data_IF_653793854720
#
_entry.id   IF_653793854720
#
_cell.length_a   1.000
_cell.length_b   1.000
_cell.length_c   1.000
_cell.angle_alpha   90.00
_cell.angle_beta   90.00
_cell.angle_gamma   90.00
#
_symmetry.space_group_name_H-M   'P 1'
#
loop_
_entity.id
_entity.type
_entity.pdbx_description
1 polymer ?
#
# COMPACT_ATOMS: atom_id res chain seq x y z
N UNK A 1 -7.12 -16.06 10.95
CA UNK A 1 -7.82 -16.18 9.82
C UNK A 1 -7.49 -18.03 8.77
N UNK A 2 -5.85 -17.92 8.42
CA UNK A 2 -5.35 -18.88 8.37
C UNK A 2 -5.37 -20.28 9.04
N UNK A 3 -5.68 -19.77 10.32
CA UNK A 3 -5.28 -21.09 11.50
C UNK A 3 -6.51 -21.37 11.75
N UNK A 4 -7.69 -20.50 11.83
CA UNK A 4 -8.87 -21.07 11.54
C UNK A 4 -9.63 -21.65 10.88
N UNK A 5 -9.20 -21.59 9.81
CA UNK A 5 -9.04 -22.65 8.47
C UNK A 5 -9.05 -23.90 8.84
N UNK A 6 -8.01 -23.71 8.99
CA UNK A 6 -6.93 -25.15 9.13
C UNK A 6 -7.60 -26.04 10.37
N UNK A 7 -8.09 -25.05 11.91
CA UNK A 7 -8.79 -25.51 12.79
C UNK A 7 -9.92 -26.01 12.68
N UNK A 8 -10.95 -25.70 11.96
CA UNK A 8 -12.31 -26.01 11.48
C UNK A 8 -13.13 -24.84 12.74
N UNK A 9 -12.83 -23.85 12.92
CA UNK A 9 -13.20 -23.29 13.69
C UNK A 9 -13.85 -21.93 12.94
N UNK A 10 -13.79 -22.05 12.06
CA UNK A 10 -14.41 -21.08 10.78
C UNK A 10 -15.54 -21.66 10.86
N UNK A 11 -15.68 -22.97 10.73
CA UNK A 11 -16.79 -23.92 10.13
C UNK A 11 -17.47 -24.09 11.48
N UNK A 12 -17.35 -24.16 12.86
CA UNK A 12 -18.02 -24.28 13.97
C UNK A 12 -18.73 -22.71 14.75
N UNK A 13 -18.24 -21.50 13.96
CA UNK A 13 -18.63 -20.29 14.11
C UNK A 13 -19.97 -20.53 13.49
N UNK A 14 -20.06 -20.97 12.12
CA UNK A 14 -21.36 -21.15 11.59
C UNK A 14 -22.33 -21.98 12.24
N UNK A 15 -22.11 -22.90 12.11
CA UNK A 15 -22.52 -24.28 13.03
C UNK A 15 -23.40 -23.43 14.08
N UNK A 16 -22.37 -22.60 15.23
CA UNK A 16 -22.80 -21.71 16.01
C UNK A 16 -24.28 -20.93 15.70
N UNK A 17 -24.28 -20.26 14.53
CA UNK A 17 -25.51 -19.50 14.21
C UNK A 17 -25.09 -18.70 13.34
N UNK A 18 -23.65 -18.19 13.52
CA UNK A 18 -23.20 -16.72 12.76
C UNK A 18 -23.15 -17.15 11.50
N UNK A 19 -23.66 -16.02 10.54
CA UNK A 19 -23.59 -15.64 9.28
C UNK A 19 -22.50 -15.51 8.67
N UNK A 20 -22.28 -15.80 7.19
CA UNK A 20 -20.92 -16.39 6.67
C UNK A 20 -20.02 -14.87 6.58
N UNK A 21 -21.13 -14.05 6.53
CA UNK A 21 -20.80 -12.22 6.10
C UNK A 21 -20.15 -11.79 7.84
N UNK A 22 -20.72 -11.73 8.52
CA UNK A 22 -20.32 -11.83 10.18
C UNK A 22 -18.89 -12.30 10.60
N UNK A 23 -18.59 -13.89 9.53
CA UNK A 23 -17.72 -14.52 10.15
C UNK A 23 -16.21 -13.64 9.03
N UNK A 24 -16.97 -12.95 7.69
CA UNK A 24 -15.85 -12.37 7.19
C UNK A 24 -15.39 -11.00 7.21
N UNK A 25 -16.67 -10.43 8.19
CA UNK A 25 -16.17 -8.70 8.55
C UNK A 25 -15.57 -8.73 10.07
N UNK A 26 -15.68 -10.04 10.58
CA UNK A 26 -15.25 -10.10 12.38
C UNK A 26 -13.43 -9.79 11.11
N UNK A 27 -13.06 -11.40 10.71
CA UNK A 27 -12.10 -11.68 9.94
C UNK A 27 -11.16 -10.45 9.79
N UNK A 28 -11.71 -9.77 8.72
CA UNK A 28 -11.27 -8.04 8.30
C UNK A 28 -11.25 -7.83 9.54
N UNK A 29 -12.15 -7.11 10.29
CA UNK A 29 -11.99 -5.88 11.58
C UNK A 29 -10.88 -6.32 12.39
N UNK A 30 -10.36 -7.55 12.70
CA UNK A 30 -8.95 -8.27 13.24
C UNK A 30 -7.82 -8.15 12.68
N UNK A 31 -7.82 -8.32 11.26
CA UNK A 31 -7.11 -8.23 10.50
C UNK A 31 -6.16 -6.42 10.72
N UNK A 32 -7.48 -5.60 10.50
CA UNK A 32 -7.54 -4.33 10.59
C UNK A 32 -6.73 -3.73 12.00
N UNK A 33 -7.35 -4.35 13.12
CA UNK A 33 -6.80 -3.83 14.77
C UNK A 33 -5.59 -4.60 14.52
N UNK A 34 -5.29 -5.39 14.16
CA UNK A 34 -3.35 -5.65 14.54
C UNK A 34 -2.49 -4.99 13.21
N UNK A 35 -2.92 -4.38 11.92
CA UNK A 35 -2.36 -3.41 11.09
C UNK A 35 -2.15 -2.08 11.73
N UNK A 36 -3.15 -1.28 12.45
CA UNK A 36 -3.62 -0.30 12.91
C UNK A 36 -2.80 -0.23 14.47
N UNK A 37 -2.41 -0.87 15.01
CA UNK A 37 -1.60 -1.48 16.40
C UNK A 37 -0.13 -1.54 15.80
N UNK A 38 0.32 -2.04 14.35
CA UNK A 38 1.53 -2.17 13.74
C UNK A 38 1.75 -0.01 13.43
N UNK A 39 0.74 0.51 12.69
CA UNK A 39 0.86 1.80 12.33
C UNK A 39 0.90 2.59 13.71
N UNK A 40 0.12 2.52 15.01
CA UNK A 40 0.43 2.57 15.79
C UNK A 40 1.92 2.65 16.72
N UNK A 41 2.47 1.57 16.63
CA UNK A 41 3.35 1.53 16.94
C UNK A 41 4.57 2.73 16.00
N UNK A 42 4.56 2.52 14.82
CA UNK A 42 5.17 3.12 14.25
C UNK A 42 5.39 4.73 14.21
N UNK A 43 4.08 5.29 14.63
CA UNK A 43 3.49 6.72 15.23
C UNK A 43 4.29 7.13 16.43
N UNK A 44 3.92 6.04 17.27
CA UNK A 44 5.42 6.05 18.74
C UNK A 44 6.60 6.27 19.00
N UNK A 45 6.81 5.60 17.27
CA UNK A 45 8.77 5.62 17.58
C UNK A 45 8.63 7.51 16.39
N UNK A 46 7.81 7.18 15.54
CA UNK A 46 8.07 9.16 14.82
C UNK A 46 7.97 9.71 16.09
N UNK A 47 7.24 10.28 16.92
CA UNK A 47 7.01 11.18 18.33
C UNK A 47 8.12 10.97 18.85
N UNK A 48 8.60 9.70 19.34
CA UNK A 48 10.12 9.86 20.01
C UNK A 48 11.38 10.60 19.28
N UNK A 49 11.18 10.28 17.56
CA UNK A 49 12.21 11.04 16.57
C UNK A 49 12.10 12.35 17.11
N UNK A 50 10.35 13.01 16.84
CA UNK A 50 10.13 14.06 17.11
C UNK A 50 10.79 14.87 18.24
N UNK A 51 11.00 14.30 19.80
CA UNK A 51 11.66 14.67 20.76
C UNK A 51 13.08 15.07 20.80
N UNK A 52 13.92 14.03 19.89
CA UNK A 52 14.89 13.52 19.96
C UNK A 52 15.85 14.79 18.94
N UNK A 53 14.96 14.70 17.72
CA UNK A 53 15.86 15.53 16.67
C UNK A 53 14.75 17.03 16.50
N UNK A 54 13.82 17.60 16.71
CA UNK A 54 12.89 18.73 16.85
C UNK A 54 11.59 18.35 16.27
N UNK A 55 10.58 19.32 16.10
CA UNK A 55 9.84 19.42 15.82
C UNK A 55 9.87 19.32 14.18
N UNK A 56 8.85 18.90 13.25
CA UNK A 56 8.59 19.85 12.06
C UNK A 56 8.41 21.43 11.39
N UNK A 57 8.67 21.26 10.20
CA UNK A 57 8.36 22.70 9.66
C UNK A 57 6.80 22.62 9.08
N UNK A 58 6.70 21.51 8.75
CA UNK A 58 5.14 21.38 8.57
C UNK A 58 3.98 21.29 8.50
N UNK A 59 3.03 22.34 8.24
CA UNK A 59 1.69 22.41 9.03
C UNK A 59 1.13 21.50 9.54
N UNK A 60 0.29 21.88 10.09
CA UNK A 60 -0.75 21.02 11.01
C UNK A 60 -1.95 20.04 10.17
N UNK A 61 -2.23 21.03 9.60
CA UNK A 61 -3.52 20.48 8.55
C UNK A 61 -2.64 19.40 7.72
N UNK A 62 -1.37 19.21 6.98
CA UNK A 62 -0.86 18.49 6.45
C UNK A 62 -0.51 17.48 6.85
N UNK A 63 -0.02 17.22 8.05
CA UNK A 63 0.44 16.42 8.98
C UNK A 63 -1.21 15.52 8.87
N UNK A 64 -2.42 16.37 9.62
CA UNK A 64 -3.39 15.14 9.60
C UNK A 64 -4.16 14.44 8.16
N UNK A 65 -4.17 15.14 6.63
CA UNK A 65 -4.46 14.50 5.67
C UNK A 65 -3.03 13.53 5.62
N UNK A 66 -2.10 13.53 5.56
CA UNK A 66 -0.75 12.23 5.68
C UNK A 66 -1.61 11.35 6.56
N UNK A 67 -1.61 11.57 7.79
CA UNK A 67 -2.00 10.64 8.78
C UNK A 67 -3.27 9.76 8.43
N UNK A 68 -4.57 10.51 7.67
CA UNK A 68 -5.91 9.98 7.36
C UNK A 68 -5.92 8.95 6.24
N UNK A 69 -4.50 9.09 5.48
CA UNK A 69 -4.36 9.12 4.08
C UNK A 69 -3.32 7.40 4.55
N UNK A 70 -2.49 7.45 6.02
CA UNK A 70 -2.03 6.01 6.08
C UNK A 70 -3.17 5.34 7.03
N UNK A 71 -3.76 5.60 7.62
CA UNK A 71 -4.94 4.92 7.89
C UNK A 71 -5.85 4.14 6.68
N UNK A 72 -5.95 4.75 5.73
CA UNK A 72 -6.75 4.39 4.95
C UNK A 72 -6.00 3.67 3.96
N UNK A 73 -4.73 4.11 4.15
CA UNK A 73 -4.08 2.82 3.26
C UNK A 73 -3.72 1.03 4.09
N UNK A 74 -3.45 1.39 5.43
CA UNK A 74 -3.68 0.12 6.41
C UNK A 74 -4.66 -0.55 5.89
N UNK A 75 -5.85 0.22 5.99
CA UNK A 75 -7.30 -0.38 6.20
C UNK A 75 -7.52 -1.27 4.58
N UNK A 76 -7.02 -0.68 3.60
CA UNK A 76 -7.12 -1.21 2.24
C UNK A 76 -6.21 -2.45 2.38
N UNK A 77 -5.09 -2.38 2.61
CA UNK A 77 -3.88 -3.30 2.49
C UNK A 77 -4.62 -4.29 3.35
N UNK A 78 -5.06 -4.19 4.91
CA UNK A 78 -5.50 -5.33 5.26
C UNK A 78 -7.21 -5.86 4.85
N UNK A 79 -7.16 -5.03 4.22
CA UNK A 79 -8.27 -5.76 2.84
C UNK A 79 -8.29 -6.31 1.79
N UNK A 80 -7.07 -6.19 1.20
CA UNK A 80 -6.39 -6.92 0.36
C UNK A 80 -5.63 -8.28 1.18
N UNK A 81 -5.06 -8.60 2.15
CA UNK A 81 -4.48 -9.48 2.97
C UNK A 81 -6.09 -10.38 3.59
N UNK A 82 -6.90 -9.97 4.10
CA UNK A 82 -8.31 -10.67 4.55
C UNK A 82 -8.86 -11.48 3.17
N UNK A 83 -8.93 -10.53 1.99
CA UNK A 83 -8.94 -11.21 1.08
C UNK A 83 -8.82 -12.53 0.41
N UNK A 84 -7.29 -11.97 0.46
CA UNK A 84 -6.36 -13.72 0.21
C UNK A 84 -6.27 -14.69 0.71
N UNK A 85 -6.45 -14.77 2.16
CA UNK A 85 -6.66 -15.38 3.22
C UNK A 85 -7.81 -16.30 3.01
N UNK A 86 -9.03 -15.55 2.48
CA UNK A 86 -10.16 -15.79 2.58
C UNK A 86 -10.35 -16.93 1.23
N UNK A 87 -9.64 -16.62 -0.14
CA UNK A 87 -9.28 -17.39 -1.05
C UNK A 87 -8.64 -18.80 -0.59
N UNK A 88 -7.28 -18.60 -0.56
CA UNK A 88 -6.67 -19.78 0.09
C UNK A 88 -7.48 -20.71 1.31
N UNK A 89 -7.35 -22.18 1.15
CA UNK A 89 -8.18 -22.67 2.55
C UNK A 89 -6.60 -23.23 3.32
N UNK A 90 -5.43 -23.08 2.69
CA UNK A 90 -4.25 -23.45 3.66
C UNK A 90 -3.34 -21.99 4.29
N UNK A 91 -3.05 -22.53 5.31
CA UNK A 91 -2.65 -21.22 5.81
C UNK A 91 -0.88 -20.92 5.58
N UNK A 92 -0.17 -21.84 5.12
CA UNK A 92 0.98 -21.77 4.29
C UNK A 92 1.32 -20.80 3.36
N UNK A 93 0.31 -21.44 2.22
CA UNK A 93 0.07 -20.91 0.86
C UNK A 93 -0.03 -19.23 1.11
N UNK A 94 -1.67 -18.80 1.97
CA UNK A 94 -2.20 -17.77 2.24
C UNK A 94 -0.75 -16.54 2.70
N UNK A 95 0.29 -17.17 3.08
CA UNK A 95 1.12 -16.50 4.51
C UNK A 95 2.22 -16.11 3.06
N UNK A 96 2.41 -17.55 2.54
CA UNK A 96 3.42 -16.95 1.27
C UNK A 96 2.93 -16.18 -0.17
N UNK A 97 1.61 -16.18 -0.65
CA UNK A 97 0.82 -15.45 -1.30
C UNK A 97 0.83 -14.02 -1.10
N UNK A 98 0.77 -14.05 0.55
CA UNK A 98 0.44 -12.32 0.60
C UNK A 98 2.04 -11.46 0.88
N UNK A 99 2.87 -12.65 0.98
CA UNK A 99 4.47 -12.08 1.20
C UNK A 99 4.79 -11.48 -0.30
N UNK A 100 4.51 -12.41 -0.99
CA UNK A 100 5.02 -12.42 -2.76
C UNK A 100 4.70 -11.11 -3.27
N UNK A 101 2.48 -11.37 -2.87
CA UNK A 101 2.01 -9.59 -3.39
C UNK A 101 2.82 -8.68 -2.90
N UNK A 102 2.87 -8.69 -1.57
CA UNK A 102 3.61 -7.29 -1.09
C UNK A 102 4.49 -6.62 -1.42
N UNK A 103 5.08 -8.20 -2.34
CA UNK A 103 6.94 -7.75 -2.27
C UNK A 103 6.38 -6.81 -3.61
N UNK A 104 5.98 -7.77 -5.01
CA UNK A 104 5.62 -7.45 -6.30
C UNK A 104 4.86 -6.07 -6.17
N UNK A 105 4.06 -5.75 -5.79
CA UNK A 105 3.59 -4.69 -5.50
C UNK A 105 4.58 -3.45 -4.64
N UNK A 106 5.39 -3.48 -3.81
CA UNK A 106 6.45 -2.83 -4.09
C UNK A 106 7.30 -2.33 -4.69
N UNK A 107 7.85 -3.63 -5.53
CA UNK A 107 8.93 -3.42 -6.94
C UNK A 107 8.37 -2.54 -7.33
N UNK A 108 7.14 -2.94 -8.44
CA UNK A 108 6.06 -2.71 -8.90
C UNK A 108 6.08 -0.79 -8.81
N UNK A 109 5.65 -0.73 -7.65
CA UNK A 109 5.47 1.10 -7.50
C UNK A 109 6.86 1.30 -7.14
N UNK A 110 8.10 1.29 -6.75
CA UNK A 110 9.11 1.59 -6.99
C UNK A 110 9.95 1.64 -8.97
N UNK A 111 9.02 1.05 -8.91
CA UNK A 111 10.02 1.04 -10.90
C UNK A 111 9.05 1.99 -11.00
N UNK A 112 7.37 1.97 -11.43
CA UNK A 112 6.98 3.20 -11.70
C UNK A 112 7.29 4.64 -11.00
N UNK A 113 7.76 4.24 -9.43
CA UNK A 113 7.85 5.98 -9.21
C UNK A 113 9.16 6.42 -9.35
N UNK A 114 10.25 5.49 -9.76
CA UNK A 114 11.98 5.65 -10.30
C UNK A 114 11.44 6.11 -12.11
N UNK A 115 10.96 5.89 -12.38
CA UNK A 115 10.28 6.26 -14.40
C UNK A 115 10.03 7.40 -14.10
N UNK A 116 9.05 7.81 -12.75
CA UNK A 116 8.64 9.26 -12.88
C UNK A 116 9.30 10.30 -12.57
N UNK A 117 10.48 10.04 -11.91
CA UNK A 117 11.64 10.94 -11.10
C UNK A 117 12.54 10.69 -12.48
N UNK A 118 12.78 10.31 -13.43
CA UNK A 118 13.71 10.84 -14.47
C UNK A 118 13.29 12.02 -15.18
N UNK A 119 14.64 13.06 -15.30
CA UNK A 119 14.13 14.23 -16.08
C UNK A 119 14.18 13.98 -17.63
N UNK A 120 13.57 15.06 -18.11
CA UNK A 120 13.31 14.95 -19.51
C UNK A 120 14.93 15.03 -20.39
N UNK A 121 15.57 15.72 -19.85
CA UNK A 121 17.18 15.69 -20.26
C UNK A 121 18.27 15.45 -19.18
N UNK A 122 19.69 14.91 -19.84
CA UNK A 122 20.19 14.35 -19.33
C UNK A 122 21.78 15.36 -19.61
N UNK A 123 22.77 15.61 -18.88
CA UNK A 123 24.01 16.43 -19.01
C UNK A 123 25.11 15.42 -18.82
N UNK A 124 25.92 14.82 -19.13
CA UNK A 124 27.73 14.18 -19.00
C UNK A 124 28.25 14.91 -18.29
N UNK A 125 28.93 14.90 -17.56
CA UNK A 125 30.25 15.33 -17.18
C UNK A 125 30.96 14.66 -17.62
N UNK A 126 32.06 15.79 -18.73
CA UNK A 126 33.17 14.92 -19.52
C UNK A 126 34.19 15.60 -18.81
N UNK A 127 35.62 14.43 -18.34
CA UNK A 127 36.57 14.88 -17.74
C UNK A 127 37.64 15.29 -18.82
N UNK A 128 38.02 16.90 -19.03
CA UNK A 128 38.98 17.17 -19.67
C UNK A 128 39.87 17.80 -18.84
N UNK A 129 41.17 17.89 -19.74
CA UNK A 129 42.87 18.41 -18.77
C UNK A 129 42.43 19.84 -17.72
N UNK A 130 41.46 20.50 -18.22
CA UNK A 130 41.50 21.81 -17.46
C UNK A 130 40.37 21.45 -16.31
N UNK A 131 39.53 20.38 -16.21
CA UNK A 131 38.72 20.06 -15.03
C UNK A 131 37.17 18.87 -15.92
N UNK A 132 36.17 19.50 -15.41
CA UNK A 132 35.03 18.91 -15.72
C UNK A 132 34.15 19.56 -16.47
N UNK A 133 34.05 19.60 -17.41
CA UNK A 133 32.98 20.03 -18.41
C UNK A 133 31.76 19.52 -18.57
N UNK A 134 30.69 20.19 -18.51
CA UNK A 134 28.91 19.94 -18.91
C UNK A 134 28.72 19.58 -20.11
N UNK A 135 28.62 18.63 -20.79
CA UNK A 135 28.07 18.32 -22.16
C UNK A 135 26.59 19.10 -22.23
N UNK A 136 26.37 19.29 -23.57
CA UNK A 136 24.95 19.63 -23.84
C UNK A 136 24.13 18.73 -23.15
N UNK A 137 22.85 18.98 -23.11
CA UNK A 137 21.63 18.81 -22.30
C UNK A 137 21.01 17.49 -23.76
N UNK A 138 21.02 16.00 -23.56
CA UNK A 138 20.84 15.05 -24.28
C UNK A 138 19.15 14.93 -23.67
N UNK A 139 18.16 14.50 -24.81
CA UNK A 139 16.99 13.81 -24.27
C UNK A 139 17.43 12.75 -23.68
N UNK A 140 16.43 12.32 -22.35
CA UNK A 140 16.47 10.69 -21.61
C UNK A 140 15.56 9.88 -21.98
N UNK A 141 16.17 9.00 -22.91
CA UNK A 141 15.58 7.83 -23.40
C UNK A 141 14.55 6.97 -21.94
N UNK A 142 15.12 7.27 -20.22
CA UNK A 142 14.32 6.41 -20.08
C UNK A 142 13.08 7.34 -19.28
N UNK A 143 13.29 9.16 -20.05
CA UNK A 143 11.92 9.53 -19.46
C UNK A 143 10.77 9.20 -19.89
N UNK A 144 10.12 8.87 -19.11
CA UNK A 144 8.92 8.77 -19.67
C UNK A 144 7.49 9.91 -20.03
N UNK A 145 7.14 10.25 -21.06
CA UNK A 145 6.02 11.32 -21.60
C UNK A 145 4.78 10.92 -22.16
N UNK A 146 4.02 11.90 -21.89
CA UNK A 146 2.07 11.51 -22.85
C UNK A 146 1.49 10.80 -21.63
N UNK A 147 1.03 9.85 -22.17
CA UNK A 147 -0.36 9.36 -21.81
C UNK A 147 0.63 8.21 -20.90
N UNK A 148 1.59 7.49 -21.13
CA UNK A 148 2.44 6.23 -20.31
C UNK A 148 2.36 7.22 -19.23
N UNK A 149 3.25 8.80 -18.81
CA UNK A 149 3.12 9.39 -17.70
C UNK A 149 1.88 9.36 -16.82
N UNK A 150 0.92 10.03 -17.33
CA UNK A 150 -0.58 10.12 -16.67
C UNK A 150 -0.92 8.71 -15.99
N UNK A 151 -0.99 7.67 -16.83
CA UNK A 151 -1.14 5.78 -16.29
C UNK A 151 -0.01 5.84 -15.18
N UNK A 152 1.52 6.33 -14.96
CA UNK A 152 1.79 6.14 -13.89
C UNK A 152 1.93 6.73 -12.86
N UNK A 153 1.65 8.00 -13.12
CA UNK A 153 1.01 9.21 -12.18
C UNK A 153 -0.32 8.44 -10.66
N UNK A 154 -1.19 8.21 -12.10
CA UNK A 154 -2.32 7.55 -11.61
C UNK A 154 -2.31 6.24 -10.81
N UNK A 155 -0.70 5.32 -11.55
CA UNK A 155 -1.23 4.67 -11.22
C UNK A 155 -0.09 4.38 -9.37
N UNK A 156 0.49 4.96 -9.35
CA UNK A 156 1.65 5.38 -8.44
C UNK A 156 0.59 6.04 -6.99
N UNK A 157 -0.71 6.80 -7.04
CA UNK A 157 -1.40 7.49 -6.01
C UNK A 157 -2.83 6.46 -6.04
N UNK A 158 -3.20 5.55 -6.82
CA UNK A 158 -3.83 4.60 -6.64
C UNK A 158 -3.71 3.42 -5.85
N UNK A 159 -2.72 3.23 -5.80
CA UNK A 159 -1.97 1.82 -5.29
C UNK A 159 -1.35 2.28 -4.07
N UNK A 160 -1.69 1.52 -2.94
CA UNK A 160 -1.27 1.58 -1.76
C UNK A 160 0.26 1.76 -1.50
N UNK A 161 1.00 0.50 -2.24
CA UNK A 161 2.33 1.12 -2.06
C UNK A 161 3.20 1.93 -2.76
N UNK A 162 1.94 2.43 -3.57
CA UNK A 162 2.45 3.45 -4.24
C UNK A 162 2.42 4.66 -3.55
N UNK A 163 1.53 5.16 -2.86
CA UNK A 163 0.76 6.02 -1.64
C UNK A 163 2.04 6.10 -0.72
N UNK A 164 2.49 4.63 -0.35
CA UNK A 164 3.40 4.82 0.66
C UNK A 164 4.40 5.42 0.06
N UNK A 165 5.11 5.02 -1.10
CA UNK A 165 6.26 5.86 -1.62
C UNK A 165 6.35 7.32 -1.31
N UNK A 166 5.04 7.77 -2.26
CA UNK A 166 4.57 9.32 -1.93
C UNK A 166 5.02 9.81 -0.84
N UNK A 167 4.36 9.39 0.00
CA UNK A 167 4.39 9.57 1.61
C UNK A 167 5.52 9.46 2.39
N UNK A 168 6.32 8.74 1.96
CA UNK A 168 8.01 8.93 3.04
C UNK A 168 8.75 9.72 1.56
N UNK A 169 8.52 10.49 0.66
CA UNK A 169 9.23 11.16 -0.36
C UNK A 169 8.92 12.45 0.14
N UNK A 170 7.44 12.98 0.84
CA UNK A 170 7.10 13.69 0.88
C UNK A 170 6.47 14.56 -0.40
N UNK A 171 6.20 13.83 -1.51
CA UNK A 171 5.62 13.93 -2.62
C UNK A 171 3.96 14.04 -2.43
N UNK A 172 3.34 13.96 -1.61
CA UNK A 172 1.77 13.75 -1.26
C UNK A 172 1.08 14.78 -2.00
N UNK A 173 1.15 14.92 -3.33
CA UNK A 173 0.13 15.93 -4.23
C UNK A 173 -1.04 16.05 -4.29
N UNK A 174 -1.49 14.50 -4.49
CA UNK A 174 -2.82 14.43 -4.54
C UNK A 174 -3.64 13.46 -3.54
N UNK A 175 -3.98 14.11 -2.85
CA UNK A 175 -4.13 13.21 -1.43
C UNK A 175 -5.35 12.73 -1.57
N UNK A 176 -6.34 13.63 -2.28
CA UNK A 176 -8.15 13.31 -2.27
C UNK A 176 -8.04 12.18 -3.22
N UNK A 177 -7.37 12.28 -4.57
CA UNK A 177 -7.01 10.77 -5.24
C UNK A 177 -6.86 9.39 -4.53
N UNK A 178 -5.37 9.63 -4.02
CA UNK A 178 -4.89 8.50 -2.83
C UNK A 178 -6.23 8.08 -1.88
N UNK A 179 -6.48 9.16 -0.82
CA UNK A 179 -7.39 8.47 -0.21
C UNK A 179 -8.88 7.64 -0.43
N UNK A 180 -9.72 8.34 -1.63
CA UNK A 180 -10.71 7.83 -2.48
C UNK A 180 -10.11 6.36 -3.18
N UNK A 181 -9.02 6.15 -3.67
CA UNK A 181 -7.94 4.83 -4.42
C UNK A 181 -8.51 3.68 -3.75
N UNK A 182 -7.60 4.36 -2.00
CA UNK A 182 -7.27 3.44 -0.56
C UNK A 182 -8.71 3.03 -0.28
N UNK A 183 -10.10 3.73 -0.15
CA UNK A 183 -11.30 3.61 0.39
C UNK A 183 -11.66 2.71 -0.80
N UNK A 184 -11.88 2.80 -1.91
CA UNK A 184 -12.42 2.21 -2.88
C UNK A 184 -11.59 0.62 -3.07
N UNK A 185 -10.53 0.61 -2.93
CA UNK A 185 -9.75 -0.67 -2.80
C UNK A 185 -10.24 -1.58 -1.67
N UNK A 186 -10.39 -1.04 -0.17
CA UNK A 186 -11.12 -1.31 0.78
C UNK A 186 -12.64 -1.93 0.79
N UNK A 187 -13.43 -1.30 -0.27
CA UNK A 187 -14.69 -1.59 -0.12
C UNK A 187 -14.61 -2.54 -1.16
N UNK A 188 -13.85 -2.20 -1.92
CA UNK A 188 -14.20 -3.47 -3.16
C UNK A 188 -13.48 -4.99 -2.74
N UNK A 189 -12.35 -4.93 -2.14
CA UNK A 189 -11.85 -5.96 -1.21
C UNK A 189 -12.92 -6.53 -0.17
N UNK A 190 -13.41 -5.87 0.53
CA UNK A 190 -14.71 -6.09 1.54
C UNK A 190 -15.43 -7.03 1.14
N UNK A 191 -16.22 -6.23 -0.25
CA UNK A 191 -17.13 -7.02 -0.82
C UNK A 191 -16.89 -7.95 -1.84
N UNK A 192 -15.74 -8.24 -2.52
CA UNK A 192 -15.64 -9.43 -3.10
C UNK A 192 -15.17 -10.27 -2.34
N UNK A 193 -14.61 -10.29 -0.96
CA UNK A 193 -14.37 -11.37 -0.33
C UNK A 193 -15.43 -11.94 0.38
N UNK A 194 -16.66 -10.86 0.93
CA UNK A 194 -17.36 -11.21 1.66
C UNK A 194 -18.29 -12.54 0.66
N UNK A 195 -18.53 -12.05 -0.69
CA UNK A 195 -19.32 -13.04 -1.79
C UNK A 195 -18.38 -13.89 -2.25
N UNK A 196 -16.71 -13.76 -2.16
CA UNK A 196 -16.02 -15.17 -2.44
C UNK A 196 -16.05 -16.05 -0.78
N UNK A 197 -16.45 -15.94 0.02
CA UNK A 197 -16.54 -16.42 1.09
C UNK A 197 -18.07 -17.19 1.49
N UNK A 198 -19.36 -16.42 0.84
CA UNK A 198 -20.11 -17.05 0.84
C UNK A 198 -20.46 -17.93 0.02
N UNK A 199 -19.56 -18.27 -1.44
CA UNK A 199 -20.01 -19.85 -2.06
C UNK A 199 -18.66 -20.99 -1.71
N UNK A 200 -17.82 -20.25 -0.80
CA UNK A 200 -16.74 -21.16 -0.42
C UNK A 200 -17.31 -22.08 0.04
N UNK A 201 -16.77 -23.81 0.18
CA UNK A 201 -16.75 -25.08 0.69
C UNK A 201 -16.11 -24.87 2.11
N UNK A 202 -16.66 -24.51 3.37
CA UNK A 202 -15.99 -25.25 4.78
C UNK A 202 -15.64 -26.52 5.29
N UNK A 203 -14.81 -27.31 4.22
CA UNK A 203 -14.75 -28.35 4.78
C UNK A 203 -14.33 -29.02 6.21
#
# INVERSE_FOLDING_TARGET
LGTEYQDGTMRNKIIVGHSRREVYLSGFAAALVGCLVILLAWTVSFAVGVVQFGWFTAPWPHLLVQGAAEVLITAAVAGILTLLCTLSSNKAASAVIAILLMFLLIVMASSIYNALCEPEFVSFGVYTENGVEIGDAEPNPAYVSGVMREIYEFAVNALPSGQGILLANEEFDHPVLSICASACIMLLTTVIGTAAFKRKNLK
#
